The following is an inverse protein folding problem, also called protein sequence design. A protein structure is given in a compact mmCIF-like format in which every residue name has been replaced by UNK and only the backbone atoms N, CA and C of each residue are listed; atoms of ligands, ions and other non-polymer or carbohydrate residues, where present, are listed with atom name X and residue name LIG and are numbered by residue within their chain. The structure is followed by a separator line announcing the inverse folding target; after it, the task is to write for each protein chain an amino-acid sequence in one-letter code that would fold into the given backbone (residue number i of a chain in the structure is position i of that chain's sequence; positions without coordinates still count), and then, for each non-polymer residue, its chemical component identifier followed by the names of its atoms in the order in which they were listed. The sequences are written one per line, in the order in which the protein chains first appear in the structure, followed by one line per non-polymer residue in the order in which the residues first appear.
data_IF_514376081370
#
_entry.id   IF_514376081370
#
_cell.length_a   1.000
_cell.length_b   1.000
_cell.length_c   1.000
_cell.angle_alpha   90.00
_cell.angle_beta   90.00
_cell.angle_gamma   90.00
#
_symmetry.space_group_name_H-M   'P 1'
#
loop_
_entity.id
_entity.type
_entity.pdbx_description
1 polymer ?
#
# COMPACT_ATOMS: atom_id res chain seq x y z
N UNK A 1 23.43 -6.40 -3.39
CA UNK A 1 21.72 -6.01 -4.30
C UNK A 1 20.75 -7.29 -3.81
N UNK A 2 19.47 -7.03 -3.94
CA UNK A 2 18.32 -7.35 -3.38
C UNK A 2 18.24 -8.73 -4.50
N UNK A 3 18.00 -10.11 -3.98
CA UNK A 3 17.84 -11.50 -4.72
C UNK A 3 16.44 -11.01 -5.62
N UNK A 4 15.71 -11.33 -6.47
CA UNK A 4 14.60 -11.61 -7.14
C UNK A 4 13.96 -11.97 -6.08
N UNK A 5 14.13 -13.17 -5.44
CA UNK A 5 12.91 -13.70 -4.68
C UNK A 5 12.71 -13.09 -3.52
N UNK A 6 13.62 -12.66 -3.00
CA UNK A 6 13.11 -11.48 -2.27
C UNK A 6 12.69 -9.86 -2.46
N UNK A 7 13.05 -9.88 -3.20
CA UNK A 7 12.10 -8.26 -3.82
C UNK A 7 10.58 -8.59 -4.54
N UNK A 8 10.58 -10.16 -4.97
CA UNK A 8 9.35 -10.35 -4.95
C UNK A 8 8.47 -10.28 -4.04
N UNK A 9 8.92 -11.59 -2.69
CA UNK A 9 7.96 -11.26 -1.62
C UNK A 9 7.79 -10.24 -1.11
N UNK A 10 8.39 -9.34 -1.08
CA UNK A 10 8.84 -8.12 -0.59
C UNK A 10 7.19 -6.88 -1.04
N UNK A 11 7.61 -6.89 -2.60
CA UNK A 11 6.72 -6.67 -3.55
C UNK A 11 4.69 -6.56 -3.18
N UNK A 12 5.60 -8.04 -3.17
CA UNK A 12 3.70 -8.69 -3.04
C UNK A 12 3.18 -8.11 -1.39
N UNK A 13 4.19 -8.24 -0.32
CA UNK A 13 3.80 -7.45 1.36
C UNK A 13 3.17 -6.26 0.90
N UNK A 14 4.09 -5.01 0.28
CA UNK A 14 3.38 -3.98 -0.49
C UNK A 14 1.94 -4.13 -1.31
N UNK A 15 1.63 -4.69 -2.35
CA UNK A 15 0.54 -4.73 -2.65
C UNK A 15 -0.41 -5.13 -1.69
N UNK A 16 -0.47 -6.18 -0.78
CA UNK A 16 -1.02 -6.22 0.42
C UNK A 16 -1.55 -5.11 1.27
N UNK A 17 -0.22 -4.02 1.67
CA UNK A 17 -0.32 -3.53 2.81
C UNK A 17 -1.74 -2.16 1.69
N UNK A 18 -0.98 -2.02 0.77
CA UNK A 18 -1.81 -1.15 -0.06
C UNK A 18 -3.23 -1.02 -0.52
N UNK A 19 -3.82 -2.69 -0.37
CA UNK A 19 -4.82 -2.74 0.10
C UNK A 19 -5.73 -2.75 0.86
N UNK A 20 -4.76 -3.29 1.57
CA UNK A 20 -5.77 -2.70 3.24
C UNK A 20 -5.65 -1.65 3.24
N UNK A 21 -4.97 -0.48 3.19
CA UNK A 21 -4.99 0.93 3.13
C UNK A 21 -6.54 1.45 1.85
N UNK A 22 -6.34 0.93 1.06
CA UNK A 22 -7.55 0.89 0.23
C UNK A 22 -9.35 0.89 0.79
N UNK A 23 -8.87 -0.27 1.68
CA UNK A 23 -10.51 -0.78 1.87
C UNK A 23 -10.50 -0.32 3.60
N UNK A 24 -9.54 0.17 4.37
CA UNK A 24 -9.84 1.32 5.22
C UNK A 24 -9.75 2.59 4.84
N UNK A 25 -9.89 2.81 4.00
CA UNK A 25 -9.88 4.27 3.33
C UNK A 25 -11.28 4.63 2.82
N UNK A 26 -12.08 3.04 2.12
CA UNK A 26 -13.38 3.22 1.29
C UNK A 26 -14.35 2.41 3.06
N UNK A 27 -13.70 2.53 4.14
CA UNK A 27 -14.80 2.07 5.59
C UNK A 27 -14.81 3.66 6.20
N UNK A 28 -13.90 4.53 5.65
CA UNK A 28 -13.72 5.59 6.06
C UNK A 28 -14.65 6.65 5.33
N UNK A 29 -14.90 6.61 4.33
CA UNK A 29 -15.82 7.04 3.69
C UNK A 29 -17.30 6.80 3.71
N UNK A 30 -17.97 5.59 4.02
CA UNK A 30 -18.49 4.39 3.94
C UNK A 30 -19.30 5.09 5.60
N UNK A 31 -18.14 5.20 6.55
CA UNK A 31 -18.82 5.98 8.15
C UNK A 31 -18.86 7.24 8.40
N UNK A 32 -18.14 7.81 6.92
CA UNK A 32 -18.36 9.70 7.09
C UNK A 32 -19.94 9.97 6.66
N UNK A 33 -20.01 9.15 5.65
CA UNK A 33 -21.32 9.21 4.72
C UNK A 33 -22.79 8.63 5.29
N UNK A 34 -22.21 8.12 6.92
CA UNK A 34 -23.55 7.26 7.56
C UNK A 34 -23.29 8.58 8.47
N UNK A 35 -22.47 9.59 8.76
CA UNK A 35 -22.09 10.84 10.09
C UNK A 35 -21.61 10.45 11.38
N UNK A 36 -20.71 8.71 11.00
CA UNK A 36 -20.11 8.41 12.45
C UNK A 36 -19.02 8.56 12.30
N UNK A 37 -18.83 10.27 12.58
CA UNK A 37 -17.09 10.87 12.43
C UNK A 37 -15.62 9.70 13.07
N UNK A 38 -16.27 9.73 14.49
CA UNK A 38 -15.69 9.28 15.10
C UNK A 38 -14.76 7.75 14.42
N UNK A 39 -16.07 6.72 14.05
CA UNK A 39 -15.23 5.83 12.89
C UNK A 39 -14.89 6.13 11.48
N UNK A 40 -14.94 6.91 10.79
CA UNK A 40 -14.48 7.39 10.21
C UNK A 40 -12.92 8.24 10.00
N UNK A 41 -12.80 8.75 10.96
CA UNK A 41 -11.68 9.29 11.32
C UNK A 41 -10.18 8.65 11.90
N UNK A 42 -10.97 7.54 12.76
CA UNK A 42 -10.33 5.70 12.85
C UNK A 42 -9.73 5.10 12.09
N UNK A 43 -10.65 4.87 11.24
CA UNK A 43 -10.54 4.52 9.82
C UNK A 43 -9.25 5.09 8.83
N UNK A 44 -9.90 5.97 8.50
CA UNK A 44 -8.47 6.96 7.89
C UNK A 44 -7.31 6.86 8.52
N UNK A 45 -7.02 6.78 9.51
CA UNK A 45 -5.58 6.72 10.16
C UNK A 45 -4.99 5.21 9.99
N UNK A 46 -5.96 4.66 10.23
CA UNK A 46 -5.39 3.09 9.97
C UNK A 46 -5.34 2.94 8.23
N UNK A 47 -5.60 3.49 7.41
CA UNK A 47 -5.51 3.70 6.06
C UNK A 47 -4.10 4.14 5.72
N UNK A 48 -3.77 5.28 6.33
CA UNK A 48 -2.57 6.11 6.53
C UNK A 48 -1.23 5.23 6.89
N UNK A 49 -1.47 4.26 8.05
CA UNK A 49 -0.83 3.59 8.47
C UNK A 49 -0.14 2.50 8.17
N UNK A 50 -1.20 1.75 7.27
CA UNK A 50 -0.95 1.02 6.23
C UNK A 50 -0.10 1.51 5.16
N UNK A 51 -0.25 2.56 4.73
CA UNK A 51 0.17 3.36 3.75
C UNK A 51 1.80 3.45 3.58
N UNK A 52 1.90 3.96 5.35
CA UNK A 52 3.25 4.00 5.48
C UNK A 52 4.36 3.30 5.74
N UNK A 53 3.50 1.52 6.35
CA UNK A 53 3.67 0.22 5.99
C UNK A 53 4.80 -0.31 5.09
N UNK A 54 3.61 0.26 3.57
CA UNK A 54 4.20 0.16 2.55
C UNK A 54 5.13 0.86 2.16
N UNK A 55 5.39 2.10 1.99
CA UNK A 55 6.14 2.73 1.94
C UNK A 55 7.92 2.57 2.69
N UNK A 56 8.04 2.47 3.94
CA UNK A 56 8.18 1.36 4.61
C UNK A 56 9.67 0.42 3.82
N UNK A 57 8.66 -0.38 3.22
CA UNK A 57 9.01 -1.84 2.65
C UNK A 57 9.16 -1.21 1.03
N UNK A 58 8.65 -0.63 0.52
CA UNK A 58 9.46 0.44 -0.80
C UNK A 58 10.96 1.34 -0.68
N UNK A 59 11.03 1.59 0.34
CA UNK A 59 12.24 2.40 0.99
C UNK A 59 13.42 1.19 0.92
N UNK A 60 12.72 -0.40 1.00
CA UNK A 60 14.04 -1.24 1.93
C UNK A 60 14.37 -1.78 0.19
N UNK A 61 13.53 -1.71 -0.03
CA UNK A 61 13.56 -2.42 -1.86
C UNK A 61 14.17 -1.28 -2.88
N UNK A 62 14.24 -0.30 -2.35
CA UNK A 62 15.22 0.80 -3.19
C UNK A 62 16.85 0.94 -3.01
N UNK A 63 16.08 0.97 -2.01
CA UNK A 63 17.97 0.89 -1.31
C UNK A 63 18.83 -0.32 -1.47
N UNK A 64 18.34 -1.15 -1.53
CA UNK A 64 19.00 -2.03 -2.08
C UNK A 64 18.93 -2.30 -3.84
N UNK A 65 18.75 -1.67 -4.38
CA UNK A 65 18.83 -1.79 -5.88
C UNK A 65 17.60 -2.37 -6.40
N UNK A 66 16.44 -2.76 -5.71
CA UNK A 66 15.38 -3.12 -7.02
C UNK A 66 14.60 -2.82 -6.81
N UNK A 67 13.25 -3.12 -7.63
CA UNK A 67 12.00 -1.98 -7.54
C UNK A 67 11.06 -2.24 -6.86
N UNK A 68 10.52 -1.02 -6.50
CA UNK A 68 9.44 -1.40 -5.39
C UNK A 68 8.10 -1.43 -6.14
N UNK A 69 7.17 -1.87 -6.04
CA UNK A 69 5.77 -1.71 -6.95
C UNK A 69 4.76 -1.92 -5.80
N UNK A 70 3.71 -1.17 -6.19
CA UNK A 70 2.37 -0.85 -5.09
C UNK A 70 1.37 -1.79 -5.57
N UNK A 71 1.25 -2.06 -6.80
CA UNK A 71 -0.04 -2.64 -7.94
C UNK A 71 0.76 -4.34 -8.40
N UNK A 72 -0.03 -4.93 -8.45
CA UNK A 72 0.31 -6.71 -8.76
C UNK A 72 0.82 -6.08 -10.45
N UNK A 73 1.44 -7.29 -10.99
CA UNK A 73 2.20 -6.77 -12.55
C UNK A 73 1.23 -7.07 -13.09
N UNK A 74 -0.16 -7.90 -13.07
CA UNK A 74 -1.21 -7.85 -13.92
C UNK A 74 -1.84 -6.77 -14.26
N UNK A 75 -1.65 -5.76 -13.25
CA UNK A 75 -2.49 -4.53 -13.33
C UNK A 75 -0.95 -3.15 -13.37
N UNK A 76 -0.30 -3.43 -13.55
CA UNK A 76 1.00 -2.74 -13.55
C UNK A 76 1.22 -2.28 -15.40
N UNK A 77 0.85 -0.90 -15.77
CA UNK A 77 0.89 -0.50 -17.28
C UNK A 77 2.30 0.92 -16.77
N UNK A 78 2.93 0.22 -17.32
CA UNK A 78 4.15 1.22 -17.18
C UNK A 78 3.99 1.86 -18.21
N UNK A 79 4.87 3.89 -17.76
CA UNK A 79 4.97 4.87 -19.07
C UNK A 79 5.68 4.37 -19.81
N UNK A 80 5.67 4.55 -21.04
CA UNK A 80 7.01 4.17 -22.56
C UNK A 80 7.28 5.78 -22.32
N UNK A 81 8.46 6.19 -21.36
CA UNK A 81 8.37 7.47 -21.46
C UNK A 81 10.06 7.73 -22.26
#
# INVERSE_FOLDING_TARGET
MISQKLQEAINAQIVAEMWSANLYLSMSYFFAAKGYEGFASWMKAQAHEESDHADVLAQYVMKRGGQAKAVSYTHLTLPTI
#
